data_IF_716531140994
#
_entry.id   IF_716531140994
#
_cell.length_a   1.000
_cell.length_b   1.000
_cell.length_c   1.000
_cell.angle_alpha   90.00
_cell.angle_beta   90.00
_cell.angle_gamma   90.00
#
_symmetry.space_group_name_H-M   'P 1'
#
loop_
_entity.id
_entity.type
_entity.pdbx_description
1 polymer ?
#
# COMPACT_ATOMS: atom_id res chain seq x y z
N UNK A 1 -5.06 -13.23 17.22
CA UNK A 1 -5.96 -12.20 16.29
C UNK A 1 -6.63 -12.65 15.10
N UNK A 2 -8.12 -12.29 14.82
CA UNK A 2 -8.59 -12.67 13.42
C UNK A 2 -8.68 -12.19 12.36
N UNK A 3 -7.65 -12.68 11.75
CA UNK A 3 -8.40 -12.49 10.39
C UNK A 3 -9.05 -11.72 9.87
N UNK A 4 -9.79 -10.48 9.81
CA UNK A 4 -10.88 -9.78 8.66
C UNK A 4 -10.54 -9.85 7.29
N UNK A 5 -10.83 -10.58 6.52
CA UNK A 5 -10.72 -10.51 5.25
C UNK A 5 -11.31 -9.50 4.58
N UNK A 6 -10.60 -8.38 3.78
CA UNK A 6 -10.52 -7.16 3.45
C UNK A 6 -11.28 -7.65 1.92
N UNK A 7 -12.42 -7.36 1.44
CA UNK A 7 -12.86 -7.74 -0.14
C UNK A 7 -11.78 -7.55 -1.20
N UNK A 8 -10.36 -8.41 -1.50
CA UNK A 8 -10.01 -8.40 -2.63
C UNK A 8 -10.68 -8.25 -3.61
N UNK A 9 -11.64 -8.29 -4.19
CA UNK A 9 -12.17 -8.87 -5.90
C UNK A 9 -12.08 -7.39 -6.06
N UNK A 10 -12.10 -7.14 -8.06
CA UNK A 10 -11.90 -6.07 -8.75
C UNK A 10 -13.65 -5.19 -8.92
N UNK A 11 -13.41 -4.48 -8.04
CA UNK A 11 -14.78 -3.68 -8.17
C UNK A 11 -14.08 -2.47 -9.18
N UNK A 12 -14.74 -2.48 -10.10
CA UNK A 12 -14.18 -1.58 -11.53
C UNK A 12 -15.41 -0.40 -11.23
N UNK A 13 -16.37 -0.36 -10.61
CA UNK A 13 -17.72 0.94 -10.57
C UNK A 13 -17.77 0.77 -8.73
N UNK A 14 -16.78 0.87 -8.13
CA UNK A 14 -16.99 1.38 -6.62
C UNK A 14 -16.45 2.89 -6.62
N UNK A 15 -17.36 3.88 -5.80
CA UNK A 15 -17.20 5.30 -5.73
C UNK A 15 -15.95 5.31 -4.54
N UNK A 16 -15.33 6.58 -5.71
CA UNK A 16 -14.02 7.12 -4.96
C UNK A 16 -14.34 8.69 -4.56
N UNK A 17 -13.65 9.54 -3.94
CA UNK A 17 -13.30 10.81 -4.01
C UNK A 17 -11.99 11.01 -3.97
N UNK A 18 -10.86 9.76 -4.55
CA UNK A 18 -9.75 10.27 -4.84
C UNK A 18 -9.25 9.45 -5.84
N UNK A 19 -8.81 8.47 -5.60
CA UNK A 19 -8.11 7.86 -6.34
C UNK A 19 -8.66 6.09 -7.24
N UNK A 20 -8.48 6.12 -8.53
CA UNK A 20 -9.33 4.69 -9.02
C UNK A 20 -9.67 3.94 -8.21
N UNK A 21 -10.63 3.60 -7.70
CA UNK A 21 -10.72 2.33 -7.07
C UNK A 21 -10.39 0.74 -7.48
N UNK A 22 -10.13 0.73 -8.90
CA UNK A 22 -9.51 -0.66 -9.47
C UNK A 22 -8.57 -1.34 -8.85
N UNK A 23 -8.67 -2.80 -8.74
CA UNK A 23 -8.02 -3.83 -8.31
C UNK A 23 -7.40 -4.67 -9.55
N UNK A 24 -6.02 -4.56 -9.06
CA UNK A 24 -5.30 -5.91 -10.27
C UNK A 24 -5.81 -7.16 -9.74
N UNK A 25 -5.87 -8.23 -10.67
CA UNK A 25 -6.43 -9.61 -10.08
C UNK A 25 -5.20 -10.37 -9.32
N UNK A 26 -5.54 -11.18 -8.58
CA UNK A 26 -4.34 -11.98 -7.52
C UNK A 26 -3.16 -12.96 -8.24
N UNK A 27 -3.63 -13.29 -9.43
CA UNK A 27 -2.62 -14.29 -10.54
C UNK A 27 -1.65 -13.12 -11.28
N UNK A 28 -2.15 -11.71 -11.57
CA UNK A 28 -1.16 -10.37 -12.31
C UNK A 28 -0.27 -10.22 -10.76
N UNK A 29 -0.89 -9.92 -9.78
CA UNK A 29 0.18 -9.18 -8.75
C UNK A 29 1.25 -10.64 -8.48
N UNK A 30 0.47 -11.93 -8.36
CA UNK A 30 1.27 -12.53 -7.87
C UNK A 30 2.66 -13.32 -9.09
N UNK A 31 2.37 -12.74 -10.15
CA UNK A 31 2.95 -12.73 -11.32
C UNK A 31 4.66 -11.88 -11.37
N UNK A 32 3.92 -10.80 -10.92
CA UNK A 32 4.88 -9.60 -10.60
C UNK A 32 6.06 -10.00 -9.42
N UNK A 33 5.35 -9.95 -8.58
CA UNK A 33 5.91 -10.70 -7.32
C UNK A 33 7.10 -12.00 -7.96
N UNK A 34 6.57 -13.38 -8.43
CA UNK A 34 7.87 -13.57 -9.02
C UNK A 34 8.82 -13.38 -10.18
N UNK A 35 7.98 -11.98 -10.94
CA UNK A 35 8.62 -11.69 -11.94
C UNK A 35 10.04 -10.49 -11.13
N UNK A 36 10.01 -10.38 -9.75
CA UNK A 36 10.69 -9.47 -9.15
C UNK A 36 11.57 -10.28 -8.67
N UNK A 37 11.09 -11.15 -7.77
CA UNK A 37 11.78 -12.22 -7.10
C UNK A 37 13.16 -12.69 -7.76
N UNK A 38 12.49 -12.80 -9.16
CA UNK A 38 13.80 -13.19 -10.05
C UNK A 38 14.56 -12.44 -10.50
N UNK A 39 14.83 -10.68 -10.03
CA UNK A 39 15.87 -9.98 -9.94
C UNK A 39 16.53 -10.45 -8.39
N UNK A 40 17.10 -10.45 -8.34
CA UNK A 40 18.17 -10.75 -6.78
C UNK A 40 18.75 -9.72 -6.85
N UNK A 41 19.26 -8.79 -7.53
CA UNK A 41 19.72 -7.05 -7.29
C UNK A 41 19.07 -6.15 -6.73
N UNK A 42 17.57 -6.30 -7.21
CA UNK A 42 16.60 -5.49 -6.85
C UNK A 42 16.38 -5.73 -5.47
N UNK A 43 15.80 -7.10 -5.73
CA UNK A 43 15.54 -7.80 -4.05
C UNK A 43 16.49 -7.00 -3.18
N UNK A 44 17.88 -7.48 -2.92
CA UNK A 44 18.68 -7.33 -2.13
C UNK A 44 18.72 -5.65 -1.78
N UNK A 45 18.72 -4.54 -3.10
CA UNK A 45 18.51 -3.73 -3.27
C UNK A 45 17.23 -2.95 -1.97
N UNK A 46 15.99 -3.49 -2.15
CA UNK A 46 15.04 -3.35 -1.28
C UNK A 46 14.90 -3.91 -0.19
N UNK A 47 15.63 -4.65 0.42
CA UNK A 47 15.83 -5.53 1.82
C UNK A 47 17.11 -4.27 2.74
N UNK A 48 17.86 -4.01 1.71
CA UNK A 48 19.47 -3.27 2.30
C UNK A 48 18.79 -1.94 2.64
N UNK A 49 17.71 -1.58 1.78
CA UNK A 49 17.31 -0.03 1.96
C UNK A 49 16.89 0.40 3.40
N UNK A 50 17.48 1.69 4.02
CA UNK A 50 16.96 1.91 5.44
C UNK A 50 15.61 2.33 5.51
N UNK A 51 14.54 2.19 6.44
CA UNK A 51 13.62 1.98 6.24
C UNK A 51 12.31 1.00 5.83
N UNK A 52 11.18 1.34 5.66
CA UNK A 52 9.98 0.46 5.14
C UNK A 52 9.87 0.70 3.58
N UNK A 53 9.91 -0.24 2.94
CA UNK A 53 10.41 -0.29 1.31
C UNK A 53 8.90 -1.14 0.71
N UNK A 54 8.22 -1.15 -0.20
CA UNK A 54 7.52 -1.75 -0.79
C UNK A 54 7.36 -1.32 -2.40
N UNK A 55 7.25 -2.34 -3.38
CA UNK A 55 6.99 -2.19 -4.54
C UNK A 55 5.35 -2.32 -4.93
N UNK A 56 4.69 -1.75 -5.59
CA UNK A 56 3.47 -1.48 -5.52
C UNK A 56 3.15 -1.48 -7.27
N UNK A 57 1.98 -2.67 -7.30
CA UNK A 57 1.26 -2.55 -9.13
C UNK A 57 0.42 -1.14 -9.46
N UNK A 58 -0.12 -1.07 -10.62
CA UNK A 58 -0.41 0.28 -11.43
C UNK A 58 -2.02 0.50 -10.16
N UNK A 59 -2.40 -0.53 -9.67
CA UNK A 59 -3.89 -0.14 -9.26
C UNK A 59 -3.44 -0.03 -7.41
N UNK A 60 -1.55 0.31 -7.07
CA UNK A 60 -1.38 0.56 -5.78
C UNK A 60 -0.92 -0.75 -4.78
N UNK A 61 -1.53 -1.51 -5.34
CA UNK A 61 -1.44 -2.76 -4.23
C UNK A 61 -0.04 -3.42 -4.06
N UNK A 62 0.70 -3.93 -2.57
CA UNK A 62 1.40 -4.35 -2.32
C UNK A 62 1.79 -5.79 -3.40
N UNK A 63 3.27 -5.80 -4.56
CA UNK A 63 3.37 -6.79 -5.06
C UNK A 63 4.96 -7.31 -4.45
N UNK A 64 5.80 -6.65 -3.64
CA UNK A 64 6.67 -7.04 -2.75
C UNK A 64 6.79 -5.81 -1.67
N UNK A 65 7.11 -6.64 -0.33
CA UNK A 65 7.56 -5.58 0.44
C UNK A 65 9.22 -6.22 1.69
N UNK A 66 9.95 -5.39 1.70
CA UNK A 66 10.65 -5.53 2.49
C UNK A 66 11.16 -5.87 4.19
N UNK A 67 11.56 -6.79 4.58
CA UNK A 67 11.81 -7.55 6.18
C UNK A 67 11.20 -6.05 7.36
N UNK A 68 11.74 -5.16 6.79
CA UNK A 68 11.07 -3.76 7.94
C UNK A 68 10.09 -3.49 7.32
N UNK A 69 8.85 -3.10 6.55
CA UNK A 69 7.79 -3.16 6.05
C UNK A 69 6.80 -4.36 6.87
N UNK A 70 7.32 -5.54 6.70
CA UNK A 70 6.38 -6.69 7.10
C UNK A 70 6.30 -6.66 8.72
N UNK A 71 7.51 -6.72 9.36
CA UNK A 71 7.98 -6.58 10.83
C UNK A 71 6.83 -5.04 11.04
N UNK A 72 7.02 -4.10 10.64
CA UNK A 72 6.65 -3.00 11.00
C UNK A 72 4.61 -2.75 11.31
N UNK A 73 3.74 -3.78 10.08
CA UNK A 73 2.70 -4.41 10.04
C UNK A 73 2.38 -5.55 10.68
N UNK A 74 3.12 -5.92 11.50
CA UNK A 74 2.94 -7.15 12.32
C UNK A 74 2.94 -8.85 11.51
N UNK A 75 3.47 -8.78 10.08
CA UNK A 75 3.53 -9.94 9.00
C UNK A 75 4.72 -10.74 9.43
N UNK A 76 4.75 -11.95 8.45
CA UNK A 76 6.22 -12.22 8.59
C UNK A 76 6.35 -12.57 7.23
N UNK A 77 5.44 -12.76 6.50
CA UNK A 77 5.74 -13.26 5.01
C UNK A 77 4.55 -12.08 3.97
N UNK A 78 5.03 -11.86 2.28
CA UNK A 78 5.28 -11.16 1.79
C UNK A 78 3.20 -11.60 1.11
N UNK A 79 2.91 -13.07 1.31
CA UNK A 79 1.88 -13.28 1.08
C UNK A 79 0.49 -12.87 2.19
N UNK A 80 1.07 -12.27 3.09
CA UNK A 80 -0.12 -11.91 4.28
C UNK A 80 -0.39 -10.55 3.79
N UNK A 81 0.62 -9.62 2.95
CA UNK A 81 0.35 -8.07 2.24
C UNK A 81 0.19 -7.98 1.04
N UNK A 82 0.34 -8.90 0.17
CA UNK A 82 0.33 -8.85 -1.45
C UNK A 82 -1.03 -8.58 -1.77
N UNK A 83 -1.03 -7.96 -2.68
CA UNK A 83 -2.90 -7.43 -2.93
C UNK A 83 -3.18 -6.48 -2.06
N UNK A 84 -2.79 -6.06 -0.81
CA UNK A 84 -3.63 -4.20 0.00
C UNK A 84 -2.87 -3.21 -0.47
N UNK A 85 -3.37 -2.53 -0.43
CA UNK A 85 -2.65 -0.91 -0.82
C UNK A 85 -2.20 -0.63 0.95
N UNK A 86 -1.06 0.01 0.83
CA UNK A 86 -0.29 0.51 1.72
C UNK A 86 -0.75 0.98 3.35
N UNK A 87 -1.98 1.92 3.17
CA UNK A 87 -2.70 1.98 3.87
C UNK A 87 -3.94 1.19 4.84
N UNK A 88 -3.84 -0.02 3.76
CA UNK A 88 -4.58 -1.48 4.28
C UNK A 88 -4.04 -2.54 5.08
N UNK A 89 -2.71 -2.35 4.75
CA UNK A 89 -1.96 -3.43 5.84
C UNK A 89 -1.58 -2.37 7.00
N UNK A 90 -1.05 -1.18 6.46
CA UNK A 90 -0.71 -0.48 8.28
C UNK A 90 -2.36 -0.07 8.79
N UNK A 91 -3.61 -0.65 8.64
CA UNK A 91 -4.32 -0.33 9.57
C UNK A 91 -4.90 1.22 9.49
N UNK A 92 -4.73 2.24 8.19
CA UNK A 92 -5.39 3.14 8.09
C UNK A 92 -6.88 3.11 8.72
N UNK A 93 -6.96 4.28 9.85
CA UNK A 93 -8.49 4.34 9.76
C UNK A 93 -9.34 4.85 8.93
N UNK A 94 -8.85 5.23 7.80
CA UNK A 94 -9.98 5.51 6.46
C UNK A 94 -9.90 4.41 5.15
N UNK A 95 -9.47 3.50 5.49
CA UNK A 95 -8.98 2.85 4.41
C UNK A 95 -10.15 1.67 4.55
N UNK A 96 -11.47 1.98 5.31
CA UNK A 96 -12.80 0.83 5.20
C UNK A 96 -13.68 1.80 5.42
N UNK A 97 -13.88 3.31 4.67
CA UNK A 97 -14.39 4.11 4.83
C UNK A 97 -15.26 3.64 3.57
N UNK A 98 -14.22 3.98 2.47
CA UNK A 98 -15.25 3.39 0.52
C UNK A 98 -15.30 2.03 0.38
N UNK A 99 -15.71 1.19 -0.24
CA UNK A 99 -15.57 -0.21 -1.10
C UNK A 99 -14.49 -0.22 -1.44
N UNK A 100 -13.85 0.92 -2.19
CA UNK A 100 -12.99 0.70 -3.12
C UNK A 100 -11.26 0.36 -2.26
N UNK A 101 -11.37 0.60 -0.92
CA UNK A 101 -10.52 0.73 0.24
C UNK A 101 -9.71 1.34 0.38
N UNK A 102 -8.40 1.55 1.01
CA UNK A 102 -7.29 2.52 0.90
C UNK A 102 -7.10 3.38 -0.26
N UNK A 103 -6.90 4.94 -0.08
CA UNK A 103 -7.24 5.86 -1.38
C UNK A 103 -8.52 6.04 -1.86
N UNK A 104 -9.67 5.89 -1.44
CA UNK A 104 -10.64 5.87 -2.00
C UNK A 104 -11.85 6.95 -1.41
N UNK A 105 -11.69 7.23 -0.06
CA UNK A 105 -12.43 8.40 1.02
C UNK A 105 -11.60 9.58 0.85
N UNK A 106 -12.24 10.80 1.17
CA UNK A 106 -12.06 11.44 0.98
C UNK A 106 -11.23 12.40 1.71
N UNK A 107 -10.94 11.57 2.89
CA UNK A 107 -9.39 12.22 4.11
C UNK A 107 -8.29 11.17 2.81
N UNK A 108 -8.37 10.65 1.73
CA UNK A 108 -7.39 9.99 0.98
C UNK A 108 -6.72 11.72 0.11
N UNK A 109 -7.17 12.32 -0.10
CA UNK A 109 -7.26 13.59 -1.00
C UNK A 109 -5.95 14.20 -0.28
N UNK A 110 -6.19 14.14 0.83
CA UNK A 110 -4.66 15.07 1.43
C UNK A 110 -4.04 13.84 2.37
N UNK A 111 -3.79 12.85 1.67
CA UNK A 111 -3.09 11.66 2.14
C UNK A 111 -1.56 12.04 1.80
N UNK A 112 -0.69 12.48 2.58
CA UNK A 112 0.56 12.61 1.94
C UNK A 112 1.13 10.94 0.90
N UNK A 113 0.69 9.80 1.64
CA UNK A 113 1.24 8.52 1.05
C UNK A 113 0.66 8.69 -0.45
N UNK A 114 -0.57 8.77 0.02
CA UNK A 114 -1.30 8.34 -1.36
C UNK A 114 -0.86 9.54 -2.42
N UNK A 115 -0.75 11.29 -1.92
CA UNK A 115 -0.44 12.11 -3.46
C UNK A 115 0.93 11.70 -3.68
N UNK A 116 1.86 11.74 -2.59
CA UNK A 116 3.70 11.12 -3.15
C UNK A 116 3.06 9.96 -4.57
N UNK A 117 2.59 9.04 -4.18
CA UNK A 117 2.45 7.41 -5.18
C UNK A 117 1.70 8.15 -6.65
N UNK A 118 0.57 8.62 -6.14
CA UNK A 118 -0.10 9.22 -7.20
C UNK A 118 0.43 10.32 -8.58
N UNK A 119 1.11 11.40 -7.66
CA UNK A 119 2.31 12.32 -8.49
C UNK A 119 3.39 11.59 -9.12
N UNK A 120 3.94 10.58 -8.35
CA UNK A 120 5.13 10.01 -9.43
C UNK A 120 4.25 8.90 -10.28
N UNK A 121 3.33 8.23 -9.70
CA UNK A 121 3.10 7.82 -11.43
C UNK A 121 2.11 8.42 -12.50
N UNK A 122 1.70 9.89 -12.06
CA UNK A 122 1.63 10.24 -13.04
C UNK A 122 2.77 11.14 -14.35
N UNK A 123 4.26 11.21 -13.06
CA UNK A 123 4.98 12.08 -13.88
C UNK A 123 6.75 11.18 -14.00
N UNK A 124 6.20 10.19 -13.73
CA UNK A 124 7.68 9.05 -13.67
C UNK A 124 8.78 9.32 -12.44
N UNK A 125 8.43 10.20 -11.69
CA UNK A 125 9.40 11.29 -11.34
C UNK A 125 9.49 10.39 -9.89
N UNK A 126 10.17 10.92 -8.84
CA UNK A 126 10.45 10.58 -7.37
C UNK A 126 9.83 11.62 -6.45
N UNK A 127 8.80 11.12 -5.57
CA UNK A 127 8.17 12.32 -5.40
C UNK A 127 7.94 12.03 -3.35
N UNK A 128 8.72 13.37 -3.12
CA UNK A 128 8.89 13.63 -1.21
C UNK A 128 7.58 13.94 -0.67
N UNK A 129 6.84 13.27 0.17
CA UNK A 129 5.89 13.87 0.99
C UNK A 129 6.02 13.56 2.32
N UNK A 130 5.25 14.32 3.74
CA UNK A 130 5.20 13.50 4.47
C UNK A 130 3.63 12.86 4.70
N UNK A 131 3.46 12.17 5.95
CA UNK A 131 2.63 11.24 5.79
C UNK A 131 2.29 11.35 7.49
N UNK A 132 1.12 11.87 7.44
CA UNK A 132 0.76 11.30 9.35
C UNK A 132 -0.93 10.19 8.61
N UNK A 133 -0.16 8.98 9.34
CA UNK A 133 -1.00 7.76 9.59
C UNK A 133 -1.75 8.17 10.82
N UNK A 134 -3.68 7.85 10.93
CA UNK A 134 -3.99 7.55 12.37
C UNK A 134 -4.14 6.34 12.02
N UNK A 135 -3.59 5.26 13.10
CA UNK A 135 -4.27 3.61 13.00
C UNK A 135 -5.17 3.50 14.27
N UNK A 136 -5.67 2.67 14.00
CA UNK A 136 -6.55 2.16 14.96
C UNK A 136 -8.01 3.33 15.47
N UNK A 137 -9.40 3.05 15.39
CA UNK A 137 -9.93 4.18 16.24
C UNK A 137 -10.03 4.29 17.40
N UNK A 138 -9.94 2.87 18.48
CA UNK A 138 -10.44 2.86 19.34
C UNK A 138 -8.70 3.70 20.09
N UNK A 139 -7.78 3.43 19.63
CA UNK A 139 -6.40 4.19 20.74
C UNK A 139 -6.05 5.48 19.99
N UNK A 140 -6.50 5.88 19.12
CA UNK A 140 -5.98 7.74 18.88
C UNK A 140 -4.42 7.32 18.82
N UNK A 141 -3.93 6.17 17.83
CA UNK A 141 -2.34 6.35 17.14
C UNK A 141 -2.37 6.84 15.96
N UNK A 142 -1.33 8.00 16.25
CA UNK A 142 -0.59 8.41 14.69
C UNK A 142 0.62 8.11 14.51
N UNK A 143 1.05 7.72 13.53
CA UNK A 143 2.43 7.40 12.66
C UNK A 143 2.71 8.61 11.52
N UNK A 144 3.95 9.50 12.06
CA UNK A 144 4.44 10.54 11.32
C UNK A 144 5.79 9.60 10.15
N UNK A 145 5.07 9.52 9.20
CA UNK A 145 6.25 9.26 8.11
C UNK A 145 6.94 9.99 6.95
N UNK A 146 8.10 10.19 6.34
CA UNK A 146 9.07 10.45 5.12
C UNK A 146 8.42 9.76 4.06
N UNK A 147 7.72 9.87 3.04
CA UNK A 147 7.48 9.06 2.04
C UNK A 147 8.30 9.50 0.66
N UNK A 148 9.03 8.51 0.07
CA UNK A 148 9.10 8.74 -1.49
C UNK A 148 9.05 8.11 -2.44
N UNK A 149 8.21 8.01 -2.91
CA UNK A 149 7.35 7.36 -3.72
C UNK A 149 7.54 7.47 -5.26
#
# INVERSE_FOLDING_TARGET
>A
MSYVPIQMAPNTSAPTHYAPAERGPHSVLHGISEALRGNQLLVDLLETTPGCAVVLSQERQIVHANRRFLEAVGMERLEEVRGYRVGEAMRCVHADEEPGGCGTAEACATCGAGTAIHESQVTLEAKNREWRISIDHASAKALDFEVIA
#
